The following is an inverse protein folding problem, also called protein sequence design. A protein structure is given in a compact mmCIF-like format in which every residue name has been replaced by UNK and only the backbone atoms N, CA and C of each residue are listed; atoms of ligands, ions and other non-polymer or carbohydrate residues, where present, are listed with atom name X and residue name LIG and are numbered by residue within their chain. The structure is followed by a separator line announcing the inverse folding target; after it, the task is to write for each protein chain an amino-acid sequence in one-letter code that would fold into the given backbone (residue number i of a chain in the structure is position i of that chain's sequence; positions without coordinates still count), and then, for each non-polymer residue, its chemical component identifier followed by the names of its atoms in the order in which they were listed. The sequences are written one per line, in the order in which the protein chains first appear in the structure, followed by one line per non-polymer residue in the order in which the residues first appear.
data_IF_535968140809
#
_entry.id   IF_535968140809
#
_cell.length_a   1.000
_cell.length_b   1.000
_cell.length_c   1.000
_cell.angle_alpha   90.00
_cell.angle_beta   90.00
_cell.angle_gamma   90.00
#
_symmetry.space_group_name_H-M   'P 1'
#
loop_
_entity.id
_entity.type
_entity.pdbx_description
1 polymer ?
#
# COMPACT_ATOMS: atom_id res chain seq x y z
N UNK A 1 11.71 14.63 -11.19
CA UNK A 1 10.61 15.50 -11.33
C UNK A 1 9.32 15.01 -11.59
N UNK A 2 8.57 15.52 -11.22
CA UNK A 2 6.63 15.10 -12.03
C UNK A 2 6.84 16.02 -13.15
N UNK A 3 6.87 15.39 -14.53
CA UNK A 3 6.52 16.08 -15.84
C UNK A 3 5.39 17.08 -15.76
N UNK A 4 5.66 18.20 -16.81
CA UNK A 4 4.39 18.62 -17.05
C UNK A 4 3.20 18.08 -17.49
N UNK A 5 2.27 18.04 -17.30
CA UNK A 5 1.09 16.95 -17.77
C UNK A 5 1.24 15.98 -16.48
N UNK A 6 1.53 15.74 -15.76
CA UNK A 6 1.30 14.15 -14.64
C UNK A 6 1.28 14.92 -13.45
N UNK A 7 0.33 13.93 -12.81
CA UNK A 7 0.05 14.19 -11.35
C UNK A 7 0.85 12.90 -10.84
N UNK A 8 0.96 13.23 -9.50
CA UNK A 8 1.55 12.70 -8.28
C UNK A 8 0.23 12.34 -7.31
N UNK A 9 0.09 10.88 -7.38
CA UNK A 9 -1.42 10.22 -6.51
C UNK A 9 -0.76 9.34 -5.67
N UNK A 10 -1.45 9.58 -4.25
CA UNK A 10 -1.76 9.00 -3.55
C UNK A 10 -2.63 7.96 -3.07
N UNK A 11 -2.74 6.37 -3.07
CA UNK A 11 -3.28 5.69 -2.66
C UNK A 11 -3.38 5.43 -0.98
N UNK A 12 -4.88 5.28 -0.15
CA UNK A 12 -4.27 4.34 0.76
C UNK A 12 -5.33 3.34 0.93
N UNK A 13 -4.75 2.01 1.12
CA UNK A 13 -6.50 0.91 1.61
C UNK A 13 -5.75 0.46 2.44
N UNK A 14 -7.24 0.34 3.80
CA UNK A 14 -6.62 -1.05 4.74
C UNK A 14 -6.90 -2.39 4.37
N UNK A 15 -5.87 -2.37 3.35
CA UNK A 15 -5.37 -4.06 3.23
C UNK A 15 -4.11 -3.83 2.03
N UNK A 16 -3.73 -5.29 2.20
CA UNK A 16 -2.79 -5.31 1.13
C UNK A 16 -2.40 -5.00 -0.23
N UNK A 17 -1.44 -4.29 -0.66
CA UNK A 17 -1.57 -3.77 -2.13
C UNK A 17 -1.56 -4.98 -3.31
N UNK A 18 -2.38 -5.41 -3.96
CA UNK A 18 -2.32 -6.28 -5.36
C UNK A 18 -2.03 -5.42 -6.86
N UNK A 19 -1.57 -6.37 -7.41
CA UNK A 19 -1.79 -6.20 -8.78
C UNK A 19 -2.04 -7.47 -9.07
N UNK A 20 -2.53 -7.46 -10.37
CA UNK A 20 -2.69 -8.83 -11.75
C UNK A 20 -2.12 -9.61 -11.34
N UNK A 21 -0.88 -9.98 -10.55
CA UNK A 21 0.05 -11.06 -10.01
C UNK A 21 0.65 -11.63 -11.30
N UNK A 22 2.07 -12.00 -11.12
CA UNK A 22 3.01 -12.68 -12.18
C UNK A 22 3.02 -14.45 -11.44
N UNK A 23 3.28 -15.67 -12.50
CA UNK A 23 3.84 -16.60 -12.15
C UNK A 23 5.17 -16.43 -12.00
N UNK A 24 5.90 -17.08 -11.04
CA UNK A 24 7.27 -17.51 -10.55
C UNK A 24 7.54 -18.28 -10.50
N UNK A 25 9.30 -19.21 -10.68
CA UNK A 25 9.22 -20.26 -10.47
C UNK A 25 10.10 -19.94 -8.73
N UNK A 26 9.31 -21.27 -8.22
CA UNK A 26 9.49 -21.29 -6.85
C UNK A 26 9.03 -20.69 -5.72
N UNK A 27 7.95 -19.84 -6.30
CA UNK A 27 6.77 -19.24 -5.81
C UNK A 27 5.26 -20.15 -5.00
N UNK A 28 5.06 -20.57 -4.10
CA UNK A 28 3.83 -21.26 -3.98
C UNK A 28 2.57 -20.46 -4.43
N UNK A 29 2.69 -19.63 -4.84
CA UNK A 29 1.50 -18.26 -4.82
C UNK A 29 1.37 -17.50 -6.31
N UNK A 30 0.96 -17.06 -6.60
CA UNK A 30 1.22 -15.71 -8.17
C UNK A 30 1.43 -14.22 -7.33
N UNK A 31 2.67 -13.97 -7.47
CA UNK A 31 3.14 -12.49 -6.84
C UNK A 31 2.70 -11.59 -6.92
N UNK A 32 1.81 -10.88 -6.44
CA UNK A 32 1.13 -10.10 -6.26
C UNK A 32 2.07 -8.73 -6.13
N UNK A 33 1.20 -7.76 -5.36
CA UNK A 33 2.17 -6.55 -4.43
C UNK A 33 2.80 -7.03 -3.41
N UNK A 34 2.41 -7.58 -3.10
CA UNK A 34 2.96 -8.13 -1.61
C UNK A 34 3.81 -9.51 -1.61
N UNK A 35 4.01 -9.93 -3.37
CA UNK A 35 5.11 -11.17 -3.43
C UNK A 35 3.84 -11.90 -3.14
N UNK A 36 4.49 -13.44 -3.07
CA UNK A 36 3.43 -15.23 -2.51
C UNK A 36 2.87 -14.90 -1.71
N UNK A 37 3.04 -13.73 -0.82
CA UNK A 37 2.61 -13.76 0.74
C UNK A 37 1.18 -13.09 0.83
N UNK A 38 0.50 -14.34 1.15
CA UNK A 38 -0.95 -13.92 0.26
C UNK A 38 -2.11 -13.99 2.19
N UNK A 39 -1.61 -14.25 2.85
CA UNK A 39 -2.16 -14.45 4.82
C UNK A 39 -3.59 -14.33 4.60
N UNK A 40 -3.92 -15.93 3.86
CA UNK A 40 -4.95 -16.04 3.69
C UNK A 40 -5.18 -17.88 5.13
N UNK A 41 -4.45 -17.65 5.52
CA UNK A 41 -4.68 -18.87 6.87
C UNK A 41 -5.43 -17.89 7.81
N UNK A 42 -6.70 -18.14 8.29
CA UNK A 42 -7.26 -17.77 9.64
C UNK A 42 -6.78 -17.73 11.05
N UNK A 43 -5.63 -17.97 11.14
CA UNK A 43 -4.39 -18.11 12.68
C UNK A 43 -3.39 -16.76 12.18
N UNK A 44 -3.22 -16.52 11.00
CA UNK A 44 -2.44 -15.52 11.10
C UNK A 44 -2.76 -14.08 11.03
N UNK A 45 -3.79 -13.96 10.56
CA UNK A 45 -4.96 -12.37 10.48
C UNK A 45 -6.15 -12.63 10.61
N UNK A 46 -6.40 -13.08 11.93
CA UNK A 46 -8.01 -13.24 12.43
C UNK A 46 -8.39 -11.62 12.31
N UNK A 47 -9.55 -11.54 11.21
CA UNK A 47 -10.84 -11.00 10.99
C UNK A 47 -10.91 -9.87 12.48
N UNK A 48 -11.23 -10.48 13.54
CA UNK A 48 -11.59 -9.91 14.84
C UNK A 48 -10.15 -9.04 15.46
N UNK A 49 -9.16 -8.67 14.79
CA UNK A 49 -7.96 -8.24 15.33
C UNK A 49 -8.07 -7.25 13.65
N UNK A 50 -7.52 -7.96 12.68
CA UNK A 50 -7.35 -7.03 11.71
C UNK A 50 -8.43 -6.40 10.64
N UNK A 51 -9.21 -6.77 10.57
CA UNK A 51 -11.04 -6.36 9.95
C UNK A 51 -11.00 -5.06 10.25
N UNK A 52 -10.59 -4.11 11.05
CA UNK A 52 -11.23 -2.82 11.59
C UNK A 52 -11.33 -1.94 10.27
N UNK A 53 -11.72 -0.65 11.10
CA UNK A 53 -12.15 0.22 9.93
C UNK A 53 -10.62 0.98 10.19
N UNK A 54 -10.44 1.61 8.67
CA UNK A 54 -9.08 2.58 8.93
C UNK A 54 -9.44 3.49 9.08
N UNK A 55 -9.20 4.71 9.80
CA UNK A 55 -9.82 5.80 9.45
C UNK A 55 -8.22 7.23 9.50
N UNK A 56 -9.05 7.97 8.47
CA UNK A 56 -7.75 8.58 8.04
C UNK A 56 -8.38 10.41 8.96
N UNK A 57 -6.91 11.02 9.88
CA UNK A 57 -7.25 11.80 10.33
C UNK A 57 -7.14 13.24 9.95
N UNK A 58 -7.97 14.12 9.95
CA UNK A 58 -7.23 15.36 9.48
C UNK A 58 -7.89 16.59 10.18
N UNK A 59 -6.88 17.70 9.98
CA UNK A 59 -7.34 18.88 11.02
C UNK A 59 -6.29 19.98 11.35
N UNK A 60 -6.35 20.78 11.88
CA UNK A 60 -6.24 22.06 12.43
C UNK A 60 -4.97 21.14 13.32
N UNK A 61 -4.93 20.29 14.15
CA UNK A 61 -4.06 19.44 14.75
C UNK A 61 -3.44 18.70 14.60
N UNK A 62 -3.93 17.87 13.38
CA UNK A 62 -3.59 16.77 12.51
C UNK A 62 -3.17 16.63 11.26
N UNK A 63 -2.26 17.24 11.03
CA UNK A 63 -1.60 17.19 9.35
C UNK A 63 -0.93 15.98 8.70
N UNK A 64 -2.35 15.92 7.84
CA UNK A 64 -1.91 15.32 6.91
C UNK A 64 -0.65 15.31 5.48
N UNK A 65 0.02 14.99 6.03
CA UNK A 65 1.24 14.68 4.84
C UNK A 65 2.10 14.16 4.10
N UNK A 66 1.92 13.82 2.86
CA UNK A 66 3.15 12.99 2.56
C UNK A 66 4.69 13.52 2.46
N UNK A 67 5.14 13.14 3.10
CA UNK A 67 7.03 13.48 3.38
C UNK A 67 7.96 12.62 1.91
N UNK A 68 7.87 13.81 0.85
CA UNK A 68 8.80 13.57 -0.65
C UNK A 68 10.00 13.36 -0.26
N UNK A 69 11.18 12.70 -0.48
CA UNK A 69 12.54 13.01 -0.72
C UNK A 69 12.75 13.95 -1.75
N UNK A 70 12.44 15.27 -1.64
CA UNK A 70 12.97 16.06 -2.82
C UNK A 70 14.22 16.13 -2.94
N UNK A 71 14.94 15.41 -4.00
CA UNK A 71 15.73 15.92 -4.81
C UNK A 71 15.98 17.30 -5.17
N UNK A 72 16.92 18.28 -4.78
CA UNK A 72 17.28 19.40 -5.87
C UNK A 72 18.15 19.25 -7.06
N UNK A 73 17.53 19.95 -8.19
CA UNK A 73 17.92 20.04 -9.29
C UNK A 73 20.11 20.54 -9.41
N UNK A 74 20.99 20.15 -9.96
CA UNK A 74 22.24 20.34 -9.89
C UNK A 74 22.43 22.15 -10.35
#
# INVERSE_FOLDING_TARGET
MVPAGYVLELGIGGRDYSNQGTATENAMYPTTGVGPFIHTDPEDRPAEIFGGTVTLHFGPDAKLSLLLPAIPAP
#
